data_IF_011261389497
#
_entry.id   IF_011261389497
#
_cell.length_a   1.000
_cell.length_b   1.000
_cell.length_c   1.000
_cell.angle_alpha   90.00
_cell.angle_beta   90.00
_cell.angle_gamma   90.00
#
_symmetry.space_group_name_H-M   'P 1'
#
loop_
_entity.id
_entity.type
_entity.pdbx_description
1 polymer ?
#
# COMPACT_ATOMS: atom_id res chain seq x y z
N UNK A 1 -9.78 -61.88 1.13
CA UNK A 1 -9.80 -60.35 1.60
C UNK A 1 -9.46 -59.32 0.48
N UNK A 2 -9.40 -58.83 -0.25
CA UNK A 2 -9.10 -57.87 -1.35
C UNK A 2 -8.61 -56.55 -0.73
N UNK A 3 -7.84 -56.11 -1.07
CA UNK A 3 -7.23 -54.70 -1.07
C UNK A 3 -8.17 -53.31 -1.50
N UNK A 4 -8.38 -52.76 -0.36
CA UNK A 4 -8.93 -52.19 -0.89
C UNK A 4 -8.63 -50.64 -1.20
N UNK A 5 -9.09 -49.62 -2.49
CA UNK A 5 -7.99 -48.71 -3.41
C UNK A 5 -7.94 -47.75 -2.99
N UNK A 6 -6.30 -47.21 -3.21
CA UNK A 6 -5.87 -46.00 -2.31
C UNK A 6 -6.33 -44.82 -3.64
N UNK A 7 -7.78 -43.98 -3.57
CA UNK A 7 -7.56 -43.69 -4.21
C UNK A 7 -8.09 -42.16 -4.24
N UNK A 8 -8.30 -42.13 -2.64
CA UNK A 8 -9.01 -40.81 -1.99
C UNK A 8 -8.08 -40.04 -0.96
N UNK A 9 -6.60 -40.36 -1.11
CA UNK A 9 -6.20 -39.21 -0.31
C UNK A 9 -5.41 -38.67 -1.02
N UNK A 10 -5.58 -37.84 -2.09
CA UNK A 10 -4.75 -36.99 -3.20
C UNK A 10 -5.16 -35.69 -3.63
N UNK A 11 -6.30 -35.41 -3.37
CA UNK A 11 -7.66 -34.71 -3.89
C UNK A 11 -7.10 -33.23 -3.35
N UNK A 12 -6.38 -33.14 -2.18
CA UNK A 12 -6.37 -31.48 -1.59
C UNK A 12 -4.78 -31.49 -1.77
N UNK A 13 -4.08 -32.19 -3.10
CA UNK A 13 -2.73 -31.26 -3.79
C UNK A 13 -2.89 -30.76 -5.17
N UNK A 14 -4.19 -30.47 -5.46
CA UNK A 14 -4.65 -30.37 -7.05
C UNK A 14 -5.15 -29.14 -7.12
N UNK A 15 -4.63 -27.88 -6.17
CA UNK A 15 -5.09 -26.51 -6.05
C UNK A 15 -3.94 -25.88 -5.68
N UNK A 16 -2.52 -26.07 -5.79
CA UNK A 16 -1.65 -25.25 -5.77
C UNK A 16 -1.86 -24.03 -7.18
N UNK A 17 -1.64 -22.68 -7.05
CA UNK A 17 -1.75 -22.06 -7.86
C UNK A 17 -0.56 -22.77 -8.43
N UNK A 18 -0.06 -22.93 -9.87
CA UNK A 18 0.94 -22.92 -10.47
C UNK A 18 2.39 -22.11 -11.00
N UNK A 19 1.76 -20.71 -10.24
CA UNK A 19 2.55 -19.49 -10.82
C UNK A 19 2.37 -18.88 -9.25
N UNK A 20 3.16 -18.39 -8.59
CA UNK A 20 2.78 -17.04 -7.60
C UNK A 20 2.50 -16.09 -8.41
N UNK A 21 1.47 -14.77 -8.38
CA UNK A 21 1.42 -13.81 -9.35
C UNK A 21 2.66 -13.04 -8.33
N UNK A 22 3.66 -12.69 -9.53
CA UNK A 22 4.91 -11.51 -9.49
C UNK A 22 3.90 -10.36 -9.01
N UNK A 23 3.77 -10.21 -7.73
CA UNK A 23 3.46 -8.84 -7.63
C UNK A 23 5.08 -7.86 -8.05
N UNK A 24 4.85 -7.13 -8.46
CA UNK A 24 5.92 -5.77 -9.02
C UNK A 24 5.58 -4.97 -8.03
N UNK A 25 6.55 -4.77 -7.11
CA UNK A 25 6.63 -3.64 -6.16
C UNK A 25 7.20 -2.25 -7.29
N UNK A 26 6.72 -1.36 -7.01
CA UNK A 26 6.74 0.18 -7.73
C UNK A 26 7.19 1.08 -6.47
N UNK A 27 8.71 1.47 -6.60
CA UNK A 27 8.68 2.58 -5.43
C UNK A 27 9.00 4.07 -6.29
N UNK A 28 7.93 4.98 -5.68
CA UNK A 28 7.89 6.17 -5.63
C UNK A 28 8.93 7.27 -5.56
N UNK A 29 8.86 8.74 -5.58
CA UNK A 29 9.75 9.26 -4.55
C UNK A 29 8.72 10.19 -4.50
N UNK A 30 8.45 10.94 -3.20
CA UNK A 30 7.04 12.13 -3.06
C UNK A 30 7.72 12.63 -2.37
N UNK A 31 7.27 14.17 -2.65
CA UNK A 31 8.25 15.36 -1.73
C UNK A 31 6.79 15.82 -0.94
N UNK A 32 7.21 16.52 0.04
CA UNK A 32 6.45 17.21 0.88
C UNK A 32 6.62 18.13 1.71
N UNK A 33 6.65 19.81 1.05
CA UNK A 33 6.60 21.22 2.18
C UNK A 33 5.63 21.96 2.73
N UNK A 34 5.71 22.08 3.92
CA UNK A 34 5.17 22.55 4.81
C UNK A 34 5.45 24.06 4.58
N UNK A 35 4.64 25.09 4.53
CA UNK A 35 4.89 26.29 4.14
C UNK A 35 5.19 27.38 6.01
N UNK A 36 5.38 28.49 5.71
CA UNK A 36 4.77 29.39 7.34
C UNK A 36 3.49 29.75 7.16
N UNK A 37 3.16 29.39 5.56
CA UNK A 37 1.94 30.26 5.51
C UNK A 37 0.49 29.04 5.56
N UNK A 38 0.67 28.20 6.95
CA UNK A 38 0.24 26.78 6.72
C UNK A 38 -0.51 26.39 5.86
N UNK A 39 0.26 26.10 4.47
CA UNK A 39 -0.26 25.44 3.31
C UNK A 39 0.90 24.63 3.34
N UNK A 40 0.25 22.94 2.71
CA UNK A 40 1.01 21.93 2.63
C UNK A 40 1.04 21.61 1.11
N UNK A 41 2.29 21.47 0.55
CA UNK A 41 2.14 20.94 -1.41
C UNK A 41 2.63 19.76 -1.08
N UNK A 42 2.20 18.88 -1.75
CA UNK A 42 2.70 17.22 -1.62
C UNK A 42 2.77 16.79 -3.58
N UNK A 43 3.57 16.40 -3.55
CA UNK A 43 3.89 16.33 -5.29
C UNK A 43 4.35 14.55 -5.07
N UNK A 44 3.58 13.67 -6.18
CA UNK A 44 3.54 12.43 -6.32
C UNK A 44 3.84 11.95 -7.64
N UNK A 45 4.49 11.20 -8.21
CA UNK A 45 4.48 10.77 -9.80
C UNK A 45 2.81 9.85 -10.23
N UNK A 46 2.50 9.12 -9.32
CA UNK A 46 1.18 8.08 -9.74
C UNK A 46 0.34 7.62 -8.46
N UNK A 47 0.74 7.97 -7.11
CA UNK A 47 0.00 7.42 -5.90
C UNK A 47 -0.83 8.90 -5.96
N UNK A 48 -1.13 9.80 -6.03
CA UNK A 48 -1.99 10.65 -5.26
C UNK A 48 -3.49 11.22 -5.58
N UNK A 49 -3.95 10.52 -6.13
CA UNK A 49 -5.32 10.04 -6.11
C UNK A 49 -5.68 8.91 -4.90
N UNK A 50 -4.78 7.94 -4.71
CA UNK A 50 -4.92 7.10 -3.70
C UNK A 50 -4.88 7.59 -2.53
N UNK A 51 -3.85 8.44 -2.19
CA UNK A 51 -3.47 9.27 -0.94
C UNK A 51 -4.37 11.06 -0.65
N UNK A 52 -5.02 10.95 -1.78
CA UNK A 52 -6.40 12.21 -1.46
C UNK A 52 -7.32 12.20 -0.87
N UNK A 53 -8.19 10.95 -2.00
CA UNK A 53 -9.69 10.26 -1.26
C UNK A 53 -9.69 10.14 0.05
N UNK A 54 -8.57 9.47 0.77
CA UNK A 54 -9.05 8.86 2.37
C UNK A 54 -8.59 10.36 2.92
N UNK A 55 -8.36 10.92 2.84
CA UNK A 55 -7.81 12.63 3.29
C UNK A 55 -8.82 13.84 2.76
N UNK A 56 -9.64 13.46 1.58
CA UNK A 56 -10.60 14.50 1.47
C UNK A 56 -12.17 13.55 2.13
N UNK A 57 -11.95 12.48 2.51
CA UNK A 57 -12.98 11.65 3.15
C UNK A 57 -12.84 12.58 4.40
N UNK A 58 -11.72 12.26 5.29
CA UNK A 58 -11.64 12.91 6.56
C UNK A 58 -11.77 14.43 6.80
N UNK A 59 -11.50 15.09 6.14
CA UNK A 59 -11.83 16.75 6.08
C UNK A 59 -13.19 16.99 5.62
N UNK A 60 -14.22 16.40 5.00
CA UNK A 60 -15.26 16.68 4.67
C UNK A 60 -16.41 15.94 5.76
N UNK A 61 -15.71 14.94 6.46
CA UNK A 61 -16.12 14.19 7.21
C UNK A 61 -16.55 14.96 9.25
N UNK A 62 -17.56 15.17 9.34
CA UNK A 62 -17.77 16.33 10.67
C UNK A 62 -17.12 15.25 12.00
N UNK A 63 -16.31 16.80 12.71
CA UNK A 63 -16.08 15.97 13.54
C UNK A 63 -14.29 15.18 13.61
N UNK A 64 -13.86 15.20 12.75
CA UNK A 64 -12.05 15.12 12.94
C UNK A 64 -11.24 15.58 13.09
N UNK A 65 -10.13 15.54 13.57
CA UNK A 65 -8.91 16.30 13.90
C UNK A 65 -8.23 17.02 12.66
N UNK A 66 -8.57 16.37 11.63
CA UNK A 66 -8.07 16.60 10.33
C UNK A 66 -9.33 18.13 9.74
N UNK A 67 -10.29 17.63 9.79
CA UNK A 67 -11.33 19.24 9.81
C UNK A 67 -11.14 20.45 10.84
N UNK A 68 -11.09 19.99 11.90
CA UNK A 68 -11.30 20.88 13.23
C UNK A 68 -9.85 21.34 13.62
N UNK A 69 -8.84 21.26 13.08
CA UNK A 69 -7.47 21.55 13.20
C UNK A 69 -7.34 22.84 12.75
N UNK A 70 -7.31 22.91 11.44
CA UNK A 70 -7.40 24.13 10.62
C UNK A 70 -5.89 24.20 10.28
N UNK A 71 -5.16 22.79 10.46
CA UNK A 71 -3.55 23.34 10.36
C UNK A 71 -2.81 21.95 9.59
N UNK A 72 -1.76 22.84 8.78
CA UNK A 72 -1.77 22.26 7.43
C UNK A 72 -0.45 20.69 7.91
N UNK A 73 0.09 21.03 9.29
CA UNK A 73 0.60 19.65 9.55
C UNK A 73 0.21 18.80 9.97
N UNK A 74 -1.35 19.02 10.54
CA UNK A 74 -1.92 18.02 10.60
C UNK A 74 -2.22 17.11 9.28
N UNK A 75 -2.62 18.03 8.08
CA UNK A 75 -2.93 17.50 7.04
C UNK A 75 -2.00 16.72 6.42
N UNK A 76 -0.18 17.06 6.54
CA UNK A 76 0.87 16.13 6.46
C UNK A 76 1.04 15.31 7.06
N UNK A 77 0.62 15.09 8.07
CA UNK A 77 1.00 14.04 9.28
C UNK A 77 -0.22 12.65 8.65
N UNK A 78 -1.51 13.53 8.10
CA UNK A 78 -2.38 12.06 7.37
C UNK A 78 -1.97 12.15 6.22
N UNK A 79 -0.99 12.50 5.30
CA UNK A 79 -0.78 12.06 4.04
C UNK A 79 0.09 11.07 4.57
N UNK A 80 1.03 11.23 5.07
CA UNK A 80 2.60 10.54 5.96
C UNK A 80 1.63 8.50 6.29
N UNK A 81 0.69 9.61 7.11
CA UNK A 81 -0.27 8.39 7.32
C UNK A 81 -0.88 7.10 6.61
N UNK A 82 -1.62 7.92 5.79
CA UNK A 82 -1.68 6.99 4.48
C UNK A 82 -0.41 6.26 3.42
N UNK A 83 0.61 7.19 3.08
CA UNK A 83 1.49 6.77 2.43
C UNK A 83 2.33 5.32 3.60
N UNK A 84 2.19 4.88 5.20
CA UNK A 84 2.78 4.08 5.80
C UNK A 84 1.52 2.93 5.90
N UNK A 85 0.36 3.36 5.58
CA UNK A 85 -0.69 2.34 5.73
C UNK A 85 -0.54 1.31 4.26
N UNK A 86 -0.54 2.26 3.08
CA UNK A 86 0.01 1.60 1.40
C UNK A 86 1.31 1.07 1.82
N UNK A 87 2.18 0.83 2.42
CA UNK A 87 3.28 0.21 2.92
C UNK A 87 3.27 -0.92 3.80
N UNK A 88 2.29 -1.39 4.67
CA UNK A 88 2.13 -2.30 4.95
C UNK A 88 2.26 -3.45 4.22
N UNK A 89 0.83 -3.72 3.28
CA UNK A 89 0.75 -4.84 2.62
C UNK A 89 1.82 -5.33 1.88
N UNK A 90 3.02 -4.96 1.53
CA UNK A 90 4.52 -5.10 1.26
C UNK A 90 4.78 -5.70 1.91
N UNK A 91 4.96 -5.68 3.69
CA UNK A 91 5.89 -6.49 4.44
C UNK A 91 5.10 -7.64 5.05
N UNK A 92 3.67 -8.25 3.95
CA UNK A 92 3.10 -9.51 4.68
C UNK A 92 4.23 -10.56 4.56
N UNK A 93 4.09 -11.31 5.06
CA UNK A 93 5.43 -12.84 5.17
C UNK A 93 4.88 -13.96 4.04
N UNK A 94 3.39 -13.46 3.24
CA UNK A 94 3.06 -14.92 2.92
C UNK A 94 3.03 -14.29 1.07
N UNK A 95 4.41 -15.11 0.53
CA UNK A 95 4.17 -15.64 -0.75
C UNK A 95 4.72 -14.73 -1.70
N UNK A 96 4.49 -13.40 -1.78
CA UNK A 96 5.07 -12.79 -2.84
C UNK A 96 6.85 -12.55 -2.51
N UNK A 97 7.56 -12.85 -3.32
CA UNK A 97 9.01 -12.77 -3.74
C UNK A 97 9.00 -11.37 -4.37
N UNK A 98 8.82 -10.26 -3.68
CA UNK A 98 9.37 -8.84 -3.75
C UNK A 98 10.75 -8.87 -4.48
N UNK A 99 11.21 -9.13 -5.55
CA UNK A 99 12.48 -9.18 -6.83
C UNK A 99 12.08 -7.40 -7.00
N UNK A 100 13.16 -6.64 -6.03
CA UNK A 100 13.37 -5.61 -6.34
C UNK A 100 14.55 -5.67 -7.81
N UNK A 101 13.64 -5.55 -8.81
CA UNK A 101 14.60 -5.34 -10.25
C UNK A 101 14.90 -3.78 -9.90
N UNK A 102 16.31 -3.91 -10.41
CA UNK A 102 17.24 -2.99 -10.64
C UNK A 102 16.44 -1.31 -10.61
N UNK A 103 16.27 -0.85 -9.48
CA UNK A 103 16.94 0.62 -9.62
C UNK A 103 17.79 0.91 -10.57
N UNK A 104 17.52 1.50 -11.39
CA UNK A 104 18.70 1.47 -12.67
C UNK A 104 18.95 2.92 -12.19
N UNK A 105 20.41 2.96 -11.51
CA UNK A 105 21.08 4.35 -10.89
C UNK A 105 20.86 5.65 -11.93
N UNK A 106 20.14 6.31 -11.61
CA UNK A 106 19.94 7.57 -12.43
C UNK A 106 21.15 8.10 -11.92
N UNK A 107 22.41 8.00 -13.24
CA UNK A 107 23.27 9.12 -13.24
C UNK A 107 23.01 10.91 -13.49
#
# INVERSE_FOLDING_TARGET
MPAQTLHEQNSWRSTRPSHPESLTVIAEQVSIFLTSDNIVIALFENSADDIEVPNLTRLNSPSTILQQSCDASTISQAIIDVIIDMAIPVRAPNSATVRFRDLKLIH
#
